data_IF_582721175048
#
_entry.id   IF_582721175048
#
_cell.length_a   1.000
_cell.length_b   1.000
_cell.length_c   1.000
_cell.angle_alpha   90.00
_cell.angle_beta   90.00
_cell.angle_gamma   90.00
#
_symmetry.space_group_name_H-M   'P 1'
#
loop_
_entity.id
_entity.type
_entity.pdbx_description
1 polymer ?
#
# COMPACT_ATOMS: atom_id res chain seq x y z
N UNK A 1 -40.30 -41.53 -61.55
CA UNK A 1 -40.29 -40.32 -62.10
C UNK A 1 -38.68 -40.04 -61.79
N UNK A 2 -37.56 -40.14 -62.54
CA UNK A 2 -36.07 -40.03 -62.02
C UNK A 2 -35.75 -38.19 -61.21
N UNK A 3 -36.92 -37.39 -61.90
CA UNK A 3 -36.48 -36.07 -61.58
C UNK A 3 -37.07 -36.10 -59.70
N UNK A 4 -37.47 -36.82 -59.04
CA UNK A 4 -38.14 -37.31 -58.12
C UNK A 4 -37.11 -37.92 -57.51
N UNK A 5 -36.58 -39.00 -57.59
CA UNK A 5 -34.67 -39.61 -57.28
C UNK A 5 -33.84 -38.74 -57.14
N UNK A 6 -33.38 -37.15 -58.08
CA UNK A 6 -32.61 -36.59 -58.59
C UNK A 6 -32.72 -35.07 -56.99
N UNK A 7 -33.90 -35.38 -56.91
CA UNK A 7 -34.73 -34.20 -55.94
C UNK A 7 -33.94 -35.01 -54.37
N UNK A 8 -34.71 -35.66 -54.05
CA UNK A 8 -34.12 -36.41 -52.82
C UNK A 8 -33.28 -36.45 -52.91
N UNK A 9 -31.49 -37.13 -53.73
CA UNK A 9 -30.49 -37.15 -53.63
C UNK A 9 -29.52 -35.41 -53.36
N UNK A 10 -30.29 -34.60 -53.60
CA UNK A 10 -29.77 -33.39 -53.58
C UNK A 10 -30.13 -32.71 -52.42
N UNK A 11 -31.25 -33.15 -51.67
CA UNK A 11 -31.79 -32.69 -50.29
C UNK A 11 -31.02 -33.65 -49.26
N UNK A 12 -30.77 -35.04 -49.59
CA UNK A 12 -29.54 -35.61 -48.70
C UNK A 12 -28.37 -34.92 -48.29
N UNK A 13 -27.70 -34.97 -49.56
CA UNK A 13 -26.49 -33.91 -49.74
C UNK A 13 -26.52 -32.68 -48.61
N UNK A 14 -27.81 -32.12 -49.13
CA UNK A 14 -27.56 -30.62 -48.56
C UNK A 14 -27.81 -31.02 -47.21
N UNK A 15 -28.58 -31.55 -46.44
CA UNK A 15 -29.05 -32.44 -45.26
C UNK A 15 -27.85 -33.00 -44.55
N UNK A 16 -26.56 -33.83 -45.32
CA UNK A 16 -25.13 -34.25 -44.71
C UNK A 16 -24.39 -32.94 -44.80
N UNK A 17 -24.49 -32.10 -45.63
CA UNK A 17 -23.48 -30.37 -45.52
C UNK A 17 -24.02 -30.07 -44.27
N UNK A 18 -25.29 -29.29 -43.84
CA UNK A 18 -25.65 -28.85 -42.57
C UNK A 18 -24.74 -29.47 -41.42
N UNK A 19 -25.38 -30.65 -41.63
CA UNK A 19 -24.94 -31.69 -40.19
C UNK A 19 -23.67 -31.77 -39.98
N UNK A 20 -22.57 -31.43 -41.44
CA UNK A 20 -21.11 -31.82 -40.92
C UNK A 20 -20.80 -30.35 -40.76
N UNK A 21 -21.43 -28.84 -41.30
CA UNK A 21 -20.89 -27.66 -41.20
C UNK A 21 -21.58 -27.56 -39.29
N UNK A 22 -22.63 -28.27 -38.66
CA UNK A 22 -22.76 -27.90 -37.54
C UNK A 22 -21.68 -28.73 -36.49
N UNK A 23 -21.56 -30.13 -36.77
CA UNK A 23 -20.72 -30.79 -35.92
C UNK A 23 -19.62 -30.05 -36.05
N UNK A 24 -18.60 -29.19 -37.19
CA UNK A 24 -17.81 -28.75 -36.90
C UNK A 24 -17.64 -27.44 -36.07
N UNK A 25 -18.40 -26.75 -36.06
CA UNK A 25 -18.86 -25.59 -35.56
C UNK A 25 -18.76 -26.15 -34.00
N UNK A 26 -19.64 -27.52 -33.09
CA UNK A 26 -19.39 -27.75 -32.15
C UNK A 26 -18.47 -28.21 -31.77
N UNK A 27 -17.82 -28.92 -32.55
CA UNK A 27 -16.27 -29.17 -31.92
C UNK A 27 -15.21 -27.95 -31.73
N UNK A 28 -15.37 -26.70 -32.53
CA UNK A 28 -14.75 -26.27 -32.58
C UNK A 28 -14.84 -25.12 -30.91
N UNK A 29 -16.40 -24.86 -30.99
CA UNK A 29 -16.84 -24.59 -29.73
C UNK A 29 -16.45 -25.30 -28.37
N UNK A 30 -16.57 -26.44 -27.95
CA UNK A 30 -16.16 -26.76 -27.60
C UNK A 30 -14.29 -26.86 -26.99
N UNK A 31 -13.49 -26.93 -28.11
CA UNK A 31 -12.22 -26.29 -28.39
C UNK A 31 -11.75 -25.15 -27.26
N UNK A 32 -12.72 -23.89 -27.67
CA UNK A 32 -12.67 -23.00 -27.42
C UNK A 32 -12.88 -22.80 -25.94
N UNK A 33 -14.35 -23.06 -25.44
CA UNK A 33 -14.58 -23.92 -24.22
C UNK A 33 -13.74 -24.55 -22.65
N UNK A 34 -12.74 -25.01 -23.65
CA UNK A 34 -11.85 -25.99 -22.79
C UNK A 34 -10.32 -25.44 -22.78
N UNK A 35 -10.18 -24.48 -23.68
CA UNK A 35 -9.37 -23.38 -23.84
C UNK A 35 -9.21 -22.45 -22.78
N UNK A 36 -10.35 -21.61 -22.52
CA UNK A 36 -10.81 -20.81 -21.66
C UNK A 36 -10.65 -20.98 -20.02
N UNK A 37 -11.56 -22.18 -20.06
CA UNK A 37 -11.36 -22.96 -18.44
C UNK A 37 -10.01 -23.15 -18.40
N UNK A 38 -9.43 -23.71 -19.06
CA UNK A 38 -7.82 -23.87 -18.86
C UNK A 38 -7.12 -22.41 -18.49
N UNK A 39 -7.55 -21.56 -18.88
CA UNK A 39 -6.54 -20.10 -18.61
C UNK A 39 -7.44 -19.65 -17.20
N UNK A 40 -8.53 -19.24 -17.56
CA UNK A 40 -8.98 -19.27 -15.98
C UNK A 40 -8.63 -20.14 -14.42
N UNK A 41 -8.13 -21.47 -15.08
CA UNK A 41 -7.58 -22.38 -13.47
C UNK A 41 -6.31 -21.86 -13.40
N UNK A 42 -5.28 -21.69 -14.56
CA UNK A 42 -4.23 -20.49 -14.59
C UNK A 42 -4.07 -19.26 -13.73
N UNK A 43 -4.82 -18.38 -14.12
CA UNK A 43 -5.41 -17.18 -13.27
C UNK A 43 -5.52 -17.78 -12.41
N UNK A 44 -6.24 -18.15 -11.44
CA UNK A 44 -6.49 -18.90 -10.29
C UNK A 44 -5.73 -19.57 -9.47
N UNK A 45 -4.73 -19.85 -10.22
CA UNK A 45 -3.46 -20.71 -9.35
C UNK A 45 -2.45 -19.49 -9.23
N UNK A 46 -1.83 -18.95 -10.54
CA UNK A 46 -1.54 -17.56 -9.62
C UNK A 46 -1.78 -16.90 -8.74
N UNK A 47 -2.92 -16.19 -8.31
CA UNK A 47 -3.38 -15.81 -7.54
C UNK A 47 -3.27 -16.26 -6.19
N UNK A 48 -3.48 -17.62 -6.21
CA UNK A 48 -3.00 -18.20 -4.45
C UNK A 48 -1.90 -18.24 -4.32
N UNK A 49 -1.15 -18.52 -5.76
CA UNK A 49 0.19 -18.80 -5.17
C UNK A 49 0.89 -17.17 -4.90
N UNK A 50 0.39 -15.95 -5.34
CA UNK A 50 0.08 -14.66 -4.85
C UNK A 50 0.07 -14.31 -3.23
N UNK A 51 -1.18 -15.02 -2.93
CA UNK A 51 -2.01 -14.65 -2.09
C UNK A 51 -1.22 -15.69 -0.76
N UNK A 52 -1.01 -16.57 -0.40
CA UNK A 52 0.20 -17.38 -0.12
C UNK A 52 1.30 -16.47 0.25
N UNK A 53 1.97 -16.14 -0.79
CA UNK A 53 3.43 -15.62 -0.65
C UNK A 53 2.98 -13.85 0.16
N UNK A 54 1.93 -13.47 0.18
CA UNK A 54 1.68 -11.99 1.18
C UNK A 54 1.00 -12.61 2.12
N UNK A 55 0.88 -13.55 2.83
CA UNK A 55 0.58 -14.12 3.58
C UNK A 55 1.64 -14.27 4.76
N UNK A 56 2.54 -15.13 4.09
CA UNK A 56 3.59 -15.48 4.60
C UNK A 56 4.74 -14.20 5.15
N UNK A 57 4.98 -13.19 4.11
CA UNK A 57 5.75 -12.24 4.19
C UNK A 57 4.97 -11.31 5.58
N UNK A 58 3.40 -11.50 5.63
CA UNK A 58 2.69 -10.69 6.71
C UNK A 58 3.45 -11.52 7.98
N UNK A 59 2.86 -12.83 7.99
CA UNK A 59 3.67 -13.54 9.57
C UNK A 59 4.92 -13.12 9.67
N UNK A 60 5.69 -13.47 8.92
CA UNK A 60 7.37 -13.02 9.00
C UNK A 60 7.43 -11.46 9.74
N UNK A 61 6.44 -10.55 8.90
CA UNK A 61 6.47 -9.04 9.65
C UNK A 61 6.09 -9.24 10.95
N UNK A 62 4.36 -9.69 11.21
CA UNK A 62 4.54 -9.52 12.63
C UNK A 62 5.01 -10.61 13.78
N UNK A 63 6.08 -11.77 13.21
CA UNK A 63 6.82 -12.59 14.35
C UNK A 63 7.89 -11.26 14.34
N UNK A 64 8.77 -10.29 13.48
CA UNK A 64 9.49 -9.55 13.88
C UNK A 64 9.31 -8.91 14.60
N UNK A 65 7.67 -7.55 14.47
CA UNK A 65 7.23 -6.96 15.33
C UNK A 65 7.13 -7.60 16.46
N UNK A 66 6.85 -8.67 16.87
CA UNK A 66 6.29 -9.29 18.19
C UNK A 66 7.96 -9.62 18.92
N UNK A 67 8.85 -10.14 18.31
CA UNK A 67 10.38 -9.94 18.52
C UNK A 67 10.64 -8.46 19.33
N UNK A 68 10.83 -8.09 18.45
CA UNK A 68 11.03 -6.38 18.71
C UNK A 68 10.22 -6.07 19.69
N UNK A 69 9.16 -5.86 20.39
CA UNK A 69 8.32 -5.79 21.23
C UNK A 69 8.96 -6.74 22.36
N UNK A 70 9.10 -7.59 22.43
CA UNK A 70 9.38 -8.33 23.33
C UNK A 70 10.57 -7.90 23.81
N UNK A 71 11.54 -7.57 23.25
CA UNK A 71 13.12 -7.55 23.55
C UNK A 71 12.81 -5.77 24.04
N UNK A 72 11.66 -4.69 23.87
CA UNK A 72 11.34 -3.41 24.26
C UNK A 72 10.78 -3.59 25.68
N UNK A 73 10.14 -4.88 26.36
CA UNK A 73 9.62 -5.09 27.21
C UNK A 73 10.74 -5.08 28.13
N UNK A 74 11.93 -5.38 28.53
CA UNK A 74 12.41 -5.85 28.92
C UNK A 74 13.48 -4.69 29.85
N UNK A 75 13.63 -3.46 28.71
CA UNK A 75 14.28 -2.51 29.17
C UNK A 75 13.58 -0.83 29.24
N UNK A 76 13.08 -1.20 30.23
CA UNK A 76 11.85 0.01 30.47
C UNK A 76 13.20 1.35 30.46
N UNK A 77 12.87 2.49 30.01
CA UNK A 77 13.92 3.55 30.38
C UNK A 77 13.26 4.10 31.70
N UNK A 78 14.14 5.25 32.43
CA UNK A 78 14.03 5.67 33.69
C UNK A 78 13.38 7.39 33.16
N UNK A 79 12.29 8.26 33.88
CA UNK A 79 11.63 9.24 33.20
C UNK A 79 12.90 10.16 33.35
N UNK A 80 14.18 10.44 33.96
CA UNK A 80 15.36 10.84 33.45
C UNK A 80 15.78 10.46 31.91
N UNK A 81 16.52 9.73 31.64
CA UNK A 81 16.37 9.05 30.48
C UNK A 81 15.79 9.23 29.24
N UNK A 82 14.01 9.08 29.32
CA UNK A 82 12.96 9.68 28.52
C UNK A 82 12.89 10.89 28.50
N UNK A 83 13.56 12.41 28.96
CA UNK A 83 13.13 13.46 28.92
C UNK A 83 14.87 14.24 28.15
N UNK A 84 15.61 12.92 28.37
CA UNK A 84 17.08 13.13 27.39
C UNK A 84 17.09 13.03 26.57
N UNK A 85 16.31 11.99 25.98
CA UNK A 85 15.69 11.40 24.38
C UNK A 85 15.17 12.12 23.84
N UNK A 86 13.93 12.50 24.88
CA UNK A 86 12.79 13.90 24.14
C UNK A 86 13.35 14.56 23.46
N UNK A 87 14.50 15.93 24.28
CA UNK A 87 15.22 16.77 24.31
C UNK A 87 16.34 16.84 23.24
N UNK A 88 16.52 15.28 22.85
CA UNK A 88 17.95 15.26 21.92
C UNK A 88 17.17 14.66 20.45
N UNK A 89 15.68 14.47 20.62
CA UNK A 89 15.02 14.34 19.29
C UNK A 89 14.32 15.48 18.99
N UNK A 90 14.05 16.18 19.52
CA UNK A 90 13.88 17.81 19.07
C UNK A 90 14.51 18.60 18.80
N UNK A 91 15.54 18.86 19.50
CA UNK A 91 16.69 19.05 18.75
C UNK A 91 17.29 19.31 16.98
N UNK A 92 17.05 17.72 17.21
CA UNK A 92 17.00 16.98 15.94
C UNK A 92 16.61 17.44 14.56
N UNK A 93 15.02 17.39 15.23
CA UNK A 93 13.82 17.88 14.21
C UNK A 93 13.65 18.92 14.01
N UNK A 94 14.25 19.95 14.77
CA UNK A 94 14.10 21.48 14.76
C UNK A 94 15.38 22.08 14.07
N UNK A 95 16.20 21.13 13.63
CA UNK A 95 17.70 21.88 13.40
C UNK A 95 17.56 21.15 11.99
N UNK A 96 17.54 19.98 11.76
CA UNK A 96 17.51 19.13 10.86
C UNK A 96 16.44 19.15 9.55
N UNK A 97 14.99 19.28 9.86
CA UNK A 97 13.41 19.45 9.47
C UNK A 97 13.25 18.31 8.99
N UNK A 98 13.63 17.44 9.07
CA UNK A 98 13.50 15.78 8.41
C UNK A 98 12.34 15.35 8.00
N UNK A 99 11.34 15.90 8.55
CA UNK A 99 9.86 16.09 8.74
C UNK A 99 9.42 16.58 7.46
N UNK A 100 10.49 17.46 6.65
CA UNK A 100 9.83 17.82 4.68
C UNK A 100 9.85 16.72 4.08
N UNK A 101 10.93 15.59 4.28
CA UNK A 101 10.67 14.37 3.50
C UNK A 101 9.72 13.26 3.99
N UNK A 102 8.20 13.31 2.81
CA UNK A 102 7.42 12.44 3.11
C UNK A 102 7.74 10.91 3.18
N UNK A 103 8.61 10.45 3.46
CA UNK A 103 9.14 9.11 3.58
C UNK A 103 9.99 9.38 4.82
N UNK A 104 10.29 9.67 5.39
CA UNK A 104 10.98 9.84 6.97
C UNK A 104 10.37 9.10 7.78
N UNK A 105 10.81 8.12 8.14
CA UNK A 105 10.33 7.05 9.28
C UNK A 105 10.66 6.93 11.02
N UNK A 106 10.41 6.56 11.69
CA UNK A 106 10.69 5.99 12.93
C UNK A 106 12.64 5.57 12.88
N UNK A 107 12.78 4.49 12.12
CA UNK A 107 13.75 4.18 11.88
C UNK A 107 15.17 4.90 11.62
N UNK A 108 14.78 6.01 10.30
CA UNK A 108 15.50 6.88 10.28
C UNK A 108 16.09 7.86 11.17
N UNK A 109 14.98 8.50 11.88
CA UNK A 109 15.45 8.90 13.29
C UNK A 109 16.26 8.54 14.27
N UNK A 110 15.91 6.79 14.48
CA UNK A 110 16.87 6.48 15.35
C UNK A 110 18.09 5.95 14.97
N UNK A 111 18.23 5.70 13.63
CA UNK A 111 19.69 5.67 12.87
C UNK A 111 20.56 6.91 13.20
N UNK A 112 19.57 8.59 13.22
CA UNK A 112 20.17 9.28 13.25
C UNK A 112 20.74 9.90 14.48
N UNK A 113 20.22 9.61 15.62
CA UNK A 113 20.35 9.91 16.91
C UNK A 113 21.15 8.90 17.34
N UNK A 114 21.44 7.88 17.17
CA UNK A 114 22.19 6.45 17.68
C UNK A 114 21.34 5.94 18.69
N UNK A 115 20.00 5.80 18.43
CA UNK A 115 19.05 5.30 19.65
C UNK A 115 18.40 3.62 18.99
N UNK A 116 18.41 3.27 19.94
CA UNK A 116 17.43 1.59 19.20
C UNK A 116 15.92 2.11 18.73
N UNK A 117 15.35 1.99 17.78
CA UNK A 117 14.08 2.62 17.54
C UNK A 117 13.12 2.28 18.80
N UNK A 118 12.82 1.42 19.37
CA UNK A 118 11.91 0.72 20.39
C UNK A 118 12.18 1.74 21.70
N UNK A 119 13.04 2.38 21.28
CA UNK A 119 13.05 3.74 22.87
C UNK A 119 12.93 4.75 22.61
N UNK A 120 12.71 4.95 21.38
CA UNK A 120 11.71 6.63 20.57
C UNK A 120 10.39 5.72 20.81
N UNK A 121 10.09 4.68 20.17
CA UNK A 121 8.83 4.43 20.16
C UNK A 121 8.27 4.59 21.77
N UNK A 122 8.86 3.48 22.51
CA UNK A 122 8.72 3.61 24.28
C UNK A 122 8.33 5.17 24.62
N UNK A 123 9.36 6.05 23.87
CA UNK A 123 9.32 7.72 24.46
C UNK A 123 7.81 8.04 23.87
N UNK A 124 7.72 8.10 22.43
CA UNK A 124 6.64 8.66 22.51
C UNK A 124 5.30 8.03 22.66
N UNK A 125 5.19 6.82 22.70
CA UNK A 125 3.73 6.12 23.34
C UNK A 125 3.51 6.24 24.90
N UNK A 126 4.57 6.39 25.56
CA UNK A 126 4.87 5.98 27.12
C UNK A 126 5.13 7.53 27.64
N UNK A 127 6.03 7.88 27.20
CA UNK A 127 6.56 9.65 27.54
C UNK A 127 5.58 10.52 27.30
N UNK A 128 5.53 10.53 25.96
CA UNK A 128 4.44 11.99 25.28
C UNK A 128 3.27 11.42 24.84
N UNK A 129 3.27 10.51 25.01
CA UNK A 129 1.63 10.14 25.01
C UNK A 129 0.93 10.37 23.71
N UNK A 130 2.17 10.14 22.03
CA UNK A 130 1.49 10.41 20.79
C UNK A 130 2.12 9.36 20.20
N UNK A 131 1.79 9.35 19.29
CA UNK A 131 2.62 8.52 17.66
C UNK A 131 3.67 9.38 17.60
N UNK A 132 4.96 8.55 17.11
CA UNK A 132 5.60 9.04 15.88
C UNK A 132 5.34 9.74 14.82
N UNK A 133 4.00 9.45 14.07
CA UNK A 133 3.58 10.30 13.13
C UNK A 133 2.71 11.14 13.53
N UNK A 134 2.09 11.32 14.50
CA UNK A 134 1.44 13.07 15.30
C UNK A 134 2.69 13.60 15.70
N UNK A 135 3.67 13.18 16.19
CA UNK A 135 4.47 14.04 16.58
C UNK A 135 5.41 14.41 15.03
N UNK A 136 5.26 14.01 14.15
CA UNK A 136 6.17 14.73 13.08
C UNK A 136 5.06 15.63 12.17
N UNK A 137 3.51 14.61 11.75
CA UNK A 137 3.12 15.92 11.76
C UNK A 137 2.69 17.56 11.97
N UNK A 138 2.59 17.53 13.49
CA UNK A 138 2.55 18.50 13.91
C UNK A 138 3.77 19.39 13.61
N UNK A 139 4.94 18.58 13.57
CA UNK A 139 5.92 20.08 12.59
C UNK A 139 5.31 20.27 11.08
N UNK A 140 5.17 18.97 10.46
CA UNK A 140 4.33 19.55 8.99
C UNK A 140 3.49 20.48 9.25
N UNK A 141 2.54 20.22 9.90
CA UNK A 141 1.62 21.56 10.18
C UNK A 141 2.03 22.90 10.24
N UNK A 142 2.52 22.60 10.97
CA UNK A 142 3.92 24.37 11.77
C UNK A 142 4.78 24.84 10.71
N UNK A 143 4.99 24.19 9.83
CA UNK A 143 5.88 24.89 8.61
C UNK A 143 5.34 25.17 7.22
N UNK A 144 3.48 24.15 6.93
CA UNK A 144 2.91 24.66 6.59
C UNK A 144 2.27 26.21 6.97
N UNK A 145 1.63 26.23 7.71
CA UNK A 145 1.19 27.44 8.15
C UNK A 145 2.08 28.82 8.35
N UNK A 146 3.42 28.32 8.08
CA UNK A 146 4.66 29.20 8.26
C UNK A 146 4.36 29.58 6.47
N UNK A 147 5.00 28.45 5.99
CA UNK A 147 4.78 28.37 4.26
C UNK A 147 3.60 29.25 3.44
N UNK A 148 2.66 29.20 4.43
CA UNK A 148 1.42 29.66 3.34
C UNK A 148 1.32 31.37 3.96
N UNK A 149 1.73 31.62 5.41
CA UNK A 149 1.57 32.94 5.23
C UNK A 149 2.91 34.11 4.41
N UNK A 150 4.24 33.26 4.20
CA UNK A 150 5.34 33.73 3.71
C UNK A 150 5.18 34.30 1.65
N UNK A 151 5.27 35.23 1.87
CA UNK A 151 4.89 36.20 0.51
C UNK A 151 5.69 35.21 -0.89
N UNK A 152 6.99 34.73 -0.36
CA UNK A 152 7.35 33.87 -1.83
C UNK A 152 7.03 33.05 -1.67
N UNK A 153 6.20 32.04 -1.13
CA UNK A 153 5.14 30.65 -1.46
C UNK A 153 3.60 31.05 -2.46
N UNK A 154 3.60 32.37 -2.01
CA UNK A 154 1.87 33.17 -2.80
C UNK A 154 1.52 32.21 -4.24
N UNK A 155 2.75 31.92 -4.99
CA UNK A 155 2.39 31.22 -6.40
C UNK A 155 1.98 30.32 -6.66
N UNK A 156 2.09 29.18 -5.18
CA UNK A 156 2.28 27.73 -4.88
C UNK A 156 0.71 27.05 -5.01
N UNK A 157 0.43 26.63 -5.21
CA UNK A 157 -1.21 25.68 -4.33
C UNK A 157 -0.62 24.86 -3.42
N UNK A 158 -2.08 25.28 -2.33
CA UNK A 158 -2.10 24.61 -1.17
C UNK A 158 -1.70 22.84 -1.41
N UNK A 159 -1.67 22.43 -2.10
CA UNK A 159 -1.00 20.94 -2.57
C UNK A 159 -0.14 20.65 -2.82
N UNK A 160 0.67 21.51 -3.48
CA UNK A 160 1.87 21.78 -3.53
C UNK A 160 2.64 22.46 -2.39
N UNK A 161 2.45 23.16 -1.32
CA UNK A 161 2.93 23.80 -0.21
C UNK A 161 2.90 22.27 0.81
N UNK A 162 1.58 21.72 0.78
CA UNK A 162 1.42 20.31 1.43
C UNK A 162 2.69 19.64 1.29
N UNK A 163 2.72 18.79 -0.09
CA UNK A 163 4.17 18.73 -0.63
C UNK A 163 5.58 18.46 0.11
N UNK A 164 5.66 20.19 0.07
CA UNK A 164 6.70 20.32 0.47
C UNK A 164 6.98 21.05 1.80
N UNK A 165 6.09 20.42 2.49
CA UNK A 165 6.29 19.99 4.33
C UNK A 165 6.12 18.96 4.36
N UNK A 166 6.15 17.55 3.70
CA UNK A 166 6.64 16.38 3.64
C UNK A 166 5.02 15.50 3.59
N UNK A 167 4.28 16.24 3.57
CA UNK A 167 2.47 15.38 3.00
C UNK A 167 2.10 14.80 1.87
N UNK A 168 2.06 13.53 2.01
CA UNK A 168 1.56 12.55 1.03
C UNK A 168 -0.11 13.33 0.94
N UNK A 169 -0.56 13.29 -0.55
CA UNK A 169 -1.66 14.50 -1.17
C UNK A 169 -3.01 13.86 0.02
N UNK A 170 -3.11 12.90 -0.04
CA UNK A 170 -4.21 12.48 1.21
C UNK A 170 -3.99 12.10 2.73
N UNK A 171 -2.70 12.95 3.07
CA UNK A 171 -2.87 12.70 4.39
C UNK A 171 -3.36 14.14 4.96
N UNK A 172 -3.11 15.36 4.59
CA UNK A 172 -2.67 16.33 4.98
C UNK A 172 -4.05 16.77 5.63
N UNK A 173 -5.41 16.69 5.25
CA UNK A 173 -6.46 17.24 5.42
C UNK A 173 -6.77 16.13 7.03
N UNK A 174 -6.49 14.78 7.17
CA UNK A 174 -6.50 14.23 8.24
C UNK A 174 -5.94 14.22 9.66
N UNK A 175 -4.56 14.83 9.07
CA UNK A 175 -3.97 14.88 9.91
C UNK A 175 -4.02 15.96 10.88
N UNK A 176 -4.39 17.48 9.92
CA UNK A 176 -5.03 18.82 10.10
C UNK A 176 -6.13 18.80 10.72
N UNK A 177 -6.98 17.71 10.84
CA UNK A 177 -8.19 17.39 11.38
C UNK A 177 -7.93 17.13 12.57
N UNK A 178 -6.74 16.20 12.87
CA UNK A 178 -6.90 15.29 13.75
C UNK A 178 -6.15 16.01 14.99
N UNK A 179 -5.52 17.21 14.83
CA UNK A 179 -4.23 17.74 15.23
C UNK A 179 -4.37 19.46 15.79
N UNK A 180 -5.80 20.10 14.94
CA UNK A 180 -5.37 21.01 15.25
C UNK A 180 -7.33 21.51 15.75
N UNK A 181 -8.09 20.60 15.74
CA UNK A 181 -9.62 19.88 16.32
C UNK A 181 -9.29 20.00 17.91
#
# INVERSE_FOLDING_TARGET
SCYAILLLILLLIILAFKITKSRKRQVRLKKALQKKHLLDLQILEEKIVRNMKLEEEAKEREKEENKVKSMYKKAKLSDDEYVALYRKVKSYISKEKPYVNADFKLTDLARAIGCPAGYLSQMFNVYTQQTFLDFINRYRIEEFKRLIKDPAYNHYTITAICELCGFKRSTFFSAFKKLEN
#
